data_IF_098247291553
#
_entry.id   IF_098247291553
#
_cell.length_a   1.000
_cell.length_b   1.000
_cell.length_c   1.000
_cell.angle_alpha   90.00
_cell.angle_beta   90.00
_cell.angle_gamma   90.00
#
_symmetry.space_group_name_H-M   'P 1'
#
loop_
_entity.id
_entity.type
_entity.pdbx_description
1 polymer ?
#
# COMPACT_ATOMS: atom_id res chain seq x y z
N UNK A 1 8.99 2.04 12.66
CA UNK A 1 8.61 1.99 10.92
C UNK A 1 8.45 3.31 10.41
N UNK A 2 8.53 3.07 9.16
CA UNK A 2 8.69 4.02 8.23
C UNK A 2 7.06 4.31 7.51
N UNK A 3 6.64 5.22 7.96
CA UNK A 3 5.01 5.16 6.68
C UNK A 3 4.93 7.01 6.59
N UNK A 4 3.87 6.56 5.48
CA UNK A 4 2.78 7.99 4.77
C UNK A 4 1.49 7.87 5.36
N UNK A 5 1.20 8.79 5.88
CA UNK A 5 -0.30 8.99 6.68
C UNK A 5 -1.09 9.70 6.08
N UNK A 6 -2.31 9.32 5.50
CA UNK A 6 -3.23 10.61 5.48
C UNK A 6 -4.93 10.19 6.20
N UNK A 7 -5.05 11.56 7.03
CA UNK A 7 -5.42 12.05 8.34
C UNK A 7 -7.12 12.40 7.35
N UNK A 8 -7.89 12.50 8.73
CA UNK A 8 -9.14 13.23 8.38
C UNK A 8 -10.04 12.83 7.24
N UNK A 9 -10.02 11.51 6.80
CA UNK A 9 -11.01 10.78 5.94
C UNK A 9 -12.40 10.78 6.67
N UNK A 10 -13.50 11.18 6.14
CA UNK A 10 -14.99 10.60 6.41
C UNK A 10 -14.74 9.49 6.23
N UNK A 11 -16.06 8.64 7.31
CA UNK A 11 -16.69 7.16 6.65
C UNK A 11 -17.20 7.28 5.98
N UNK A 12 -17.73 7.76 4.51
CA UNK A 12 -17.57 7.53 3.72
C UNK A 12 -16.65 7.31 2.60
N UNK A 13 -16.27 8.19 2.87
CA UNK A 13 -14.45 8.37 1.78
C UNK A 13 -13.97 7.23 2.39
N UNK A 14 -13.58 6.07 3.70
CA UNK A 14 -13.00 5.42 4.05
C UNK A 14 -13.74 3.95 2.82
N UNK A 15 -14.98 3.70 3.61
CA UNK A 15 -15.15 3.14 2.90
C UNK A 15 -15.51 3.07 1.31
N UNK A 16 -15.54 4.28 0.46
CA UNK A 16 -15.38 3.93 -1.02
C UNK A 16 -13.50 3.77 -1.27
N UNK A 17 -13.24 4.10 -0.55
CA UNK A 17 -11.74 3.24 -0.93
C UNK A 17 -11.10 1.72 -0.52
N UNK A 18 -12.13 1.60 0.44
CA UNK A 18 -11.83 0.03 1.35
C UNK A 18 -12.90 -0.89 0.20
N UNK A 19 -14.07 -0.11 -0.30
CA UNK A 19 -14.34 -0.79 -1.66
C UNK A 19 -13.93 -1.60 -2.80
N UNK A 20 -13.03 0.07 -3.03
CA UNK A 20 -12.56 0.17 -4.42
C UNK A 20 -11.16 -0.96 -3.84
N UNK A 21 -10.31 -0.83 -3.68
CA UNK A 21 -9.50 -2.05 -2.94
C UNK A 21 -9.78 -3.50 -3.06
N UNK A 22 -11.23 -3.54 -2.54
CA UNK A 22 -11.45 -5.03 -2.54
C UNK A 22 -11.97 -5.33 -3.97
N UNK A 23 -12.39 -4.35 -5.24
CA UNK A 23 -13.09 -4.53 -6.33
C UNK A 23 -11.74 -4.92 -6.70
N UNK A 24 -10.26 -4.06 -6.87
CA UNK A 24 -9.10 -4.39 -7.30
C UNK A 24 -8.46 -5.49 -7.07
N UNK A 25 -8.59 -6.28 -6.06
CA UNK A 25 -8.14 -7.76 -5.23
C UNK A 25 -7.25 -7.32 -4.31
N UNK A 26 -7.08 -5.91 -4.07
CA UNK A 26 -5.51 -5.77 -3.14
C UNK A 26 -5.72 -6.34 -1.76
N UNK A 27 -7.45 -6.93 -1.34
CA UNK A 27 -7.23 -7.52 0.24
C UNK A 27 -6.50 -8.25 0.53
N UNK A 28 -5.68 -7.86 1.43
CA UNK A 28 -4.80 -8.60 2.32
C UNK A 28 -5.25 -9.43 3.12
N UNK A 29 -4.07 -10.50 4.09
CA UNK A 29 -4.77 -11.50 4.78
C UNK A 29 -5.24 -10.94 6.38
N UNK A 30 -5.55 -9.73 6.60
CA UNK A 30 -5.98 -9.11 7.56
C UNK A 30 -7.64 -8.18 6.74
N UNK A 31 -8.78 -8.30 7.69
CA UNK A 31 -9.55 -6.84 7.31
C UNK A 31 -8.89 -5.51 7.60
N UNK A 32 -9.19 -4.79 6.67
CA UNK A 32 -8.13 -3.30 7.06
C UNK A 32 -7.02 -3.17 6.36
N UNK A 33 -6.19 -4.29 5.89
CA UNK A 33 -5.11 -4.47 5.17
C UNK A 33 -5.33 -4.74 4.15
N UNK A 34 -4.16 -4.07 3.02
CA UNK A 34 -4.27 -4.26 1.55
C UNK A 34 -2.75 -4.33 1.22
N UNK A 35 -2.91 -4.53 0.05
CA UNK A 35 -1.29 -4.97 -0.33
C UNK A 35 -1.22 -4.33 -1.98
N UNK A 36 -0.73 -3.32 -1.97
CA UNK A 36 -0.96 -2.20 -3.04
C UNK A 36 0.45 -2.75 -3.91
N UNK A 37 0.18 -3.19 -4.93
CA UNK A 37 1.63 -3.58 -6.23
C UNK A 37 2.53 -2.68 -6.79
N UNK A 38 3.56 -2.73 -6.25
CA UNK A 38 4.68 -2.30 -6.49
C UNK A 38 5.07 -2.71 -8.09
N UNK A 39 5.46 -1.60 -9.16
CA UNK A 39 5.83 -2.10 -10.35
C UNK A 39 7.13 -2.46 -10.34
N UNK A 40 6.61 -3.19 -11.30
CA UNK A 40 8.14 -4.47 -11.60
C UNK A 40 9.41 -3.70 -12.15
N UNK A 41 9.31 -2.86 -12.83
CA UNK A 41 10.25 -1.55 -13.01
C UNK A 41 10.51 -0.79 -11.83
N UNK A 42 10.54 -0.96 -11.00
CA UNK A 42 10.55 0.32 -9.49
C UNK A 42 11.50 -1.16 -8.61
N UNK A 43 11.65 -2.21 -9.41
CA UNK A 43 12.08 -3.34 -8.31
C UNK A 43 13.00 -2.97 -8.38
N UNK A 44 14.02 -3.23 -6.97
CA UNK A 44 15.88 -3.10 -6.88
C UNK A 44 16.17 -4.67 -7.34
N UNK A 45 16.98 -4.46 -7.31
CA UNK A 45 18.09 -5.43 -8.11
C UNK A 45 17.94 -6.97 -7.88
N UNK A 46 18.22 -6.62 -6.50
CA UNK A 46 18.03 -8.17 -5.44
C UNK A 46 16.29 -8.81 -5.37
N UNK A 47 15.02 -7.77 -5.61
CA UNK A 47 13.42 -8.02 -5.86
C UNK A 47 13.55 -8.81 -6.75
N UNK A 48 14.04 -8.11 -8.08
CA UNK A 48 14.17 -8.74 -9.22
C UNK A 48 14.29 -10.02 -9.24
N UNK A 49 15.38 -10.21 -8.77
CA UNK A 49 15.97 -11.63 -8.70
C UNK A 49 15.84 -13.09 -7.88
N UNK A 50 14.53 -12.13 -6.78
CA UNK A 50 13.79 -12.87 -6.13
C UNK A 50 12.32 -13.02 -6.11
N UNK A 51 11.85 -12.56 -7.74
CA UNK A 51 10.82 -12.38 -8.42
C UNK A 51 9.70 -13.67 -7.78
N UNK A 52 10.15 -15.00 -8.10
CA UNK A 52 9.60 -16.42 -8.38
C UNK A 52 9.98 -16.61 -7.21
N UNK A 53 10.65 -16.49 -6.17
CA UNK A 53 10.82 -17.11 -4.77
C UNK A 53 9.94 -15.97 -3.70
N UNK A 54 9.89 -14.71 -3.87
CA UNK A 54 9.52 -14.07 -2.53
C UNK A 54 8.13 -12.86 -3.06
N UNK A 55 8.06 -13.02 -4.60
CA UNK A 55 7.39 -11.75 -4.79
C UNK A 55 5.56 -12.55 -5.28
N UNK A 56 4.89 -11.68 -5.79
CA UNK A 56 4.93 -10.27 -6.33
C UNK A 56 5.14 -9.60 -4.87
N UNK A 57 5.69 -8.30 -5.24
CA UNK A 57 5.92 -7.19 -4.03
C UNK A 57 5.03 -6.17 -3.95
N UNK A 58 4.91 -5.52 -2.83
CA UNK A 58 4.15 -4.95 -2.55
C UNK A 58 4.52 -3.82 -1.21
N UNK A 59 3.51 -2.78 -1.52
CA UNK A 59 3.46 -2.05 0.18
C UNK A 59 2.42 -2.30 0.66
N UNK A 60 2.36 -2.80 2.01
CA UNK A 60 1.18 -2.51 2.96
C UNK A 60 0.12 -1.30 3.02
N UNK A 61 -0.88 -1.30 3.08
CA UNK A 61 -1.90 0.07 3.58
C UNK A 61 -2.42 -0.91 4.59
N UNK A 62 -2.57 -0.05 5.74
CA UNK A 62 -3.56 0.04 6.81
C UNK A 62 -4.64 1.04 6.93
N UNK A 63 -6.22 0.54 6.77
CA UNK A 63 -7.05 1.56 6.59
C UNK A 63 -7.76 1.57 8.63
N UNK A 64 -7.48 2.69 8.86
CA UNK A 64 -7.86 2.82 10.16
C UNK A 64 -9.12 3.81 10.43
N UNK A 65 -9.91 2.87 11.10
CA UNK A 65 -11.22 3.45 11.29
C UNK A 65 -11.04 3.83 12.77
N UNK A 66 -11.51 5.06 13.14
CA UNK A 66 -11.79 5.05 14.80
C UNK A 66 -12.80 6.39 14.69
N UNK A 67 -13.47 6.59 16.11
CA UNK A 67 -15.09 6.80 16.52
C UNK A 67 -14.87 8.60 15.88
N UNK A 68 -13.48 9.32 15.87
CA UNK A 68 -13.43 10.72 15.57
C UNK A 68 -12.43 11.20 14.07
N UNK A 69 -12.27 10.25 13.70
CA UNK A 69 -11.38 10.35 12.35
C UNK A 69 -10.88 8.71 11.67
N UNK A 70 -10.82 8.46 10.26
CA UNK A 70 -10.85 7.29 9.42
C UNK A 70 -9.25 7.74 8.91
N UNK A 71 -8.13 7.00 8.52
CA UNK A 71 -7.15 7.46 7.75
C UNK A 71 -6.51 6.16 7.39
N UNK A 72 -5.47 6.51 6.12
CA UNK A 72 -4.78 5.40 5.29
C UNK A 72 -3.74 5.24 6.00
N UNK A 73 -2.84 4.15 6.02
CA UNK A 73 -1.50 4.75 6.57
C UNK A 73 -0.66 3.83 5.79
N UNK A 74 0.30 4.02 4.74
CA UNK A 74 0.94 3.47 4.09
C UNK A 74 1.92 3.19 4.72
N UNK A 75 2.66 2.02 4.36
CA UNK A 75 3.88 1.27 5.30
C UNK A 75 5.09 1.50 4.30
N UNK A 76 5.92 1.97 4.42
CA UNK A 76 6.89 2.55 3.53
C UNK A 76 8.04 1.20 3.60
N UNK A 77 7.65 0.10 3.33
CA UNK A 77 8.56 -1.28 3.28
C UNK A 77 7.68 -2.02 2.22
N UNK A 78 8.70 -2.48 1.64
CA UNK A 78 8.64 -3.64 0.52
C UNK A 78 8.77 -4.51 0.62
N UNK A 79 7.68 -5.46 0.48
CA UNK A 79 6.99 -6.42 1.09
C UNK A 79 6.37 -7.76 -0.38
N UNK A 80 7.26 -9.51 0.05
CA UNK A 80 6.77 -9.95 -1.02
C UNK A 80 6.06 -10.95 -0.32
N UNK A 81 4.95 -11.57 -1.39
CA UNK A 81 3.77 -12.16 -1.35
C UNK A 81 4.07 -13.39 -0.66
N UNK A 82 5.54 -14.25 -0.86
CA UNK A 82 5.54 -15.66 -0.49
C UNK A 82 6.49 -15.50 0.58
N UNK A 83 7.42 -14.94 0.77
CA UNK A 83 8.12 -15.19 2.07
C UNK A 83 8.11 -13.91 3.45
N UNK A 84 7.83 -14.22 4.06
CA UNK A 84 7.65 -13.18 5.34
C UNK A 84 8.78 -12.80 5.58
N UNK A 85 10.22 -13.10 5.52
CA UNK A 85 11.38 -12.73 5.40
C UNK A 85 12.65 -13.37 4.62
N UNK A 86 13.02 -12.11 4.21
CA UNK A 86 14.04 -12.20 3.52
C UNK A 86 15.00 -10.95 3.68
N UNK A 87 16.23 -10.51 2.75
CA UNK A 87 16.81 -9.54 2.55
C UNK A 87 16.03 -8.27 1.39
N UNK A 88 15.71 -9.14 0.78
CA UNK A 88 14.94 -8.11 -0.37
C UNK A 88 13.76 -7.39 -0.13
N UNK A 89 13.17 -7.87 1.12
CA UNK A 89 12.14 -7.00 2.46
C UNK A 89 12.84 -5.70 3.13
N UNK A 90 13.02 -4.80 2.28
CA UNK A 90 13.42 -3.55 3.00
C UNK A 90 12.52 -2.15 2.69
N UNK A 91 13.50 -0.99 3.31
CA UNK A 91 12.35 0.04 3.11
C UNK A 91 12.20 0.46 1.62
N UNK A 92 11.32 0.93 0.93
CA UNK A 92 11.00 1.67 0.10
C UNK A 92 12.63 2.75 -0.80
N UNK A 93 12.69 2.72 -1.99
CA UNK A 93 13.69 3.42 -2.02
C UNK A 93 13.26 5.01 -2.35
N UNK A 94 13.70 5.94 -2.90
CA UNK A 94 13.19 7.20 -2.95
C UNK A 94 12.55 7.37 -3.63
N UNK A 95 12.47 6.84 -5.06
CA UNK A 95 11.85 6.72 -6.59
C UNK A 95 10.31 5.47 -5.73
N UNK A 96 10.51 4.31 -5.30
CA UNK A 96 9.27 3.82 -4.93
C UNK A 96 8.69 4.28 -3.79
N UNK A 97 9.61 4.97 -3.03
CA UNK A 97 8.30 5.70 -2.14
C UNK A 97 7.18 7.29 -3.17
N UNK A 98 8.10 7.91 -3.64
CA UNK A 98 7.74 8.85 -4.70
C UNK A 98 6.44 8.13 -5.66
N UNK A 99 6.82 7.06 -6.13
CA UNK A 99 5.38 6.69 -6.88
C UNK A 99 4.32 6.37 -6.17
N UNK A 100 4.74 5.42 -4.94
CA UNK A 100 3.57 4.98 -4.27
C UNK A 100 2.62 5.90 -3.49
N UNK A 101 3.08 7.07 -3.34
CA UNK A 101 2.41 8.22 -2.86
C UNK A 101 1.69 9.04 -3.89
N UNK A 102 2.05 9.25 -4.61
CA UNK A 102 1.73 9.45 -6.20
C UNK A 102 0.72 8.51 -6.37
N UNK A 103 0.74 7.42 -6.64
CA UNK A 103 -0.12 6.45 -6.74
C UNK A 103 -1.74 6.80 -6.02
N UNK A 104 -1.58 6.60 -4.46
CA UNK A 104 -2.39 6.67 -3.74
C UNK A 104 -3.51 8.13 -3.38
N UNK A 105 -2.17 8.97 -4.03
CA UNK A 105 -3.05 10.30 -4.36
C UNK A 105 -3.96 10.46 -5.86
N UNK A 106 -3.23 9.72 -6.13
CA UNK A 106 -4.13 9.63 -7.73
C UNK A 106 -5.51 9.17 -7.41
N UNK A 107 -5.34 7.89 -6.94
CA UNK A 107 -6.38 6.94 -6.79
C UNK A 107 -7.49 8.06 -5.75
N UNK A 108 -6.85 8.70 -4.77
CA UNK A 108 -8.27 9.49 -3.86
C UNK A 108 -8.59 10.43 -4.85
N UNK A 109 -8.06 11.22 -5.82
CA UNK A 109 -8.62 11.85 -6.57
C UNK A 109 -9.40 11.71 -8.08
N UNK A 110 -8.99 9.72 -8.32
CA UNK A 110 -10.06 9.39 -8.67
C UNK A 110 -11.27 8.17 -8.52
N UNK A 111 -11.55 8.89 -6.75
CA UNK A 111 -12.82 8.14 -6.09
C UNK A 111 -13.11 9.71 -5.60
N UNK A 112 -12.68 10.98 -6.50
CA UNK A 112 -13.22 12.09 -5.84
C UNK A 112 -13.54 12.57 -4.47
N UNK A 113 -12.33 11.91 -3.37
CA UNK A 113 -11.73 11.65 -2.15
C UNK A 113 -11.57 12.94 -1.81
N UNK A 114 -12.33 13.86 -0.82
CA UNK A 114 -11.29 14.46 -0.54
C UNK A 114 -11.01 14.54 0.80
N UNK A 115 -9.66 14.87 1.06
CA UNK A 115 -8.56 14.93 2.53
C UNK A 115 -8.07 16.56 2.38
#
# INVERSE_FOLDING_TARGET
>A
MRSYLIEDLSDAACQAVMTAFDELGFKGALDGIYYLPLPVELLQKEQQAHQTECGPYFMALECLEKEDENSLKLELLVRGRKKMRCSCIAYATPEQRAHMIDYLDQFLDELEVAV
#
